data_IF_411266808897
#
_entry.id   IF_411266808897
#
_cell.length_a   1.000
_cell.length_b   1.000
_cell.length_c   1.000
_cell.angle_alpha   90.00
_cell.angle_beta   90.00
_cell.angle_gamma   90.00
#
_symmetry.space_group_name_H-M   'P 1'
#
loop_
_entity.id
_entity.type
_entity.pdbx_description
1 polymer ?
#
# COMPACT_ATOMS: atom_id res chain seq x y z
N UNK A 1 21.77 -30.72 -11.13
CA UNK A 1 21.22 -29.59 -11.43
C UNK A 1 19.36 -29.99 -11.39
N UNK A 2 18.67 -29.33 -10.73
CA UNK A 2 17.55 -30.02 -11.03
C UNK A 2 16.58 -28.42 -12.08
N UNK A 3 16.25 -29.29 -13.24
CA UNK A 3 15.63 -28.06 -14.33
C UNK A 3 14.91 -27.08 -13.62
N UNK A 4 14.90 -25.94 -13.64
CA UNK A 4 14.10 -24.82 -13.49
C UNK A 4 12.61 -24.94 -14.10
N UNK A 5 11.98 -25.37 -13.17
CA UNK A 5 10.26 -25.45 -13.90
C UNK A 5 10.08 -23.98 -14.29
N UNK A 6 10.16 -23.50 -15.58
CA UNK A 6 10.22 -22.28 -16.00
C UNK A 6 8.36 -22.16 -15.12
N UNK A 7 8.03 -21.27 -14.32
CA UNK A 7 6.52 -21.00 -14.04
C UNK A 7 6.04 -20.33 -15.39
N UNK A 8 5.05 -20.46 -15.74
CA UNK A 8 4.22 -19.68 -17.17
C UNK A 8 4.69 -18.10 -16.95
N UNK A 9 5.04 -17.04 -17.75
CA UNK A 9 5.56 -16.34 -18.08
C UNK A 9 4.78 -15.30 -17.43
N UNK A 10 3.74 -15.55 -17.17
CA UNK A 10 2.26 -14.46 -16.35
C UNK A 10 2.25 -14.53 -15.38
N UNK A 11 3.27 -15.60 -14.60
CA UNK A 11 3.39 -15.68 -13.10
C UNK A 11 4.06 -14.26 -12.52
N UNK A 12 4.58 -13.68 -13.16
CA UNK A 12 5.52 -12.36 -13.09
C UNK A 12 6.11 -12.94 -11.79
N UNK A 13 6.81 -14.63 -11.15
CA UNK A 13 7.31 -15.12 -9.81
C UNK A 13 8.12 -15.59 -10.35
N UNK A 14 9.49 -15.99 -9.73
CA UNK A 14 10.33 -16.83 -9.82
C UNK A 14 10.94 -17.73 -8.43
N UNK A 15 11.12 -18.45 -8.39
CA UNK A 15 11.76 -18.94 -6.96
C UNK A 15 13.26 -19.57 -6.89
N UNK A 16 13.63 -18.50 -5.55
CA UNK A 16 14.85 -18.76 -5.37
C UNK A 16 15.52 -19.77 -4.31
N UNK A 17 16.38 -20.52 -4.07
CA UNK A 17 16.80 -21.55 -3.43
C UNK A 17 17.73 -20.68 -2.69
N UNK A 18 17.33 -20.81 -1.33
CA UNK A 18 18.91 -20.42 0.14
C UNK A 18 18.52 -20.96 0.91
N UNK A 19 19.72 -20.84 1.67
CA UNK A 19 20.19 -22.22 2.94
C UNK A 19 19.22 -23.50 2.91
N UNK A 20 18.85 -24.30 1.69
CA UNK A 20 17.74 -25.25 1.60
C UNK A 20 16.02 -24.84 1.58
N UNK A 21 15.66 -23.79 1.15
CA UNK A 21 14.82 -23.22 1.60
C UNK A 21 14.34 -22.66 -0.05
N UNK A 22 13.17 -22.29 -0.18
CA UNK A 22 13.02 -21.67 -1.73
C UNK A 22 11.57 -20.68 -1.07
N UNK A 23 12.30 -19.67 -1.77
CA UNK A 23 11.56 -18.41 -2.00
C UNK A 23 10.63 -17.79 -3.24
N UNK A 24 9.36 -17.84 -3.65
CA UNK A 24 8.81 -17.04 -4.48
C UNK A 24 9.39 -16.19 -4.27
N UNK A 25 10.04 -15.02 -5.14
CA UNK A 25 10.01 -14.04 -5.32
C UNK A 25 9.29 -13.19 -6.84
N UNK A 26 9.02 -11.99 -6.84
CA UNK A 26 8.42 -11.08 -8.12
C UNK A 26 9.24 -10.89 -8.71
N UNK A 27 9.00 -10.70 -10.12
CA UNK A 27 9.31 -9.96 -11.44
C UNK A 27 8.76 -8.94 -11.43
N UNK A 28 9.71 -8.08 -11.62
CA UNK A 28 9.18 -6.71 -12.25
C UNK A 28 9.36 -6.22 -13.41
N UNK A 29 9.46 -5.58 -14.50
CA UNK A 29 9.70 -4.56 -14.95
C UNK A 29 9.81 -3.45 -15.03
N UNK A 30 11.33 -2.40 -14.93
CA UNK A 30 10.93 -1.37 -14.85
C UNK A 30 10.63 -0.56 -16.42
N UNK A 31 10.50 0.74 -16.39
CA UNK A 31 10.25 1.98 -17.82
C UNK A 31 11.31 1.49 -18.53
N UNK A 32 12.53 0.78 -18.00
CA UNK A 32 13.50 1.35 -18.88
C UNK A 32 14.03 -0.43 -19.45
N UNK A 33 13.08 -1.35 -19.24
CA UNK A 33 12.66 -2.38 -19.86
C UNK A 33 13.64 -3.63 -18.94
N UNK A 34 14.24 -2.69 -17.81
CA UNK A 34 15.24 -3.87 -17.13
C UNK A 34 14.30 -4.69 -15.82
N UNK A 35 14.00 -5.67 -16.31
CA UNK A 35 13.67 -7.04 -15.29
C UNK A 35 14.71 -7.22 -14.12
N UNK A 36 13.93 -6.60 -12.85
CA UNK A 36 14.13 -6.87 -11.15
C UNK A 36 13.32 -7.73 -10.74
N UNK A 37 13.94 -8.62 -9.86
CA UNK A 37 13.40 -9.32 -9.05
C UNK A 37 13.30 -8.71 -7.47
N UNK A 38 12.28 -8.99 -6.79
CA UNK A 38 12.30 -8.25 -5.83
C UNK A 38 11.59 -9.04 -4.73
N UNK A 39 11.27 -8.93 -3.27
CA UNK A 39 10.59 -9.74 -2.71
C UNK A 39 9.06 -8.93 -2.25
N UNK A 40 9.01 -7.42 -3.17
CA UNK A 40 7.39 -6.45 -2.72
C UNK A 40 6.45 -7.69 -2.92
N UNK A 41 5.63 -7.57 -1.99
CA UNK A 41 4.34 -8.45 -2.00
C UNK A 41 4.53 -9.79 -1.26
N UNK A 42 5.71 -10.62 -0.96
CA UNK A 42 5.83 -11.65 0.07
C UNK A 42 5.87 -11.52 1.66
N UNK A 43 5.68 -9.88 1.84
CA UNK A 43 5.75 -9.97 3.46
C UNK A 43 4.15 -10.99 3.60
N UNK A 44 4.14 -11.62 4.71
CA UNK A 44 3.08 -12.41 5.47
C UNK A 44 2.04 -11.59 5.70
N UNK A 45 2.07 -10.14 5.78
CA UNK A 45 0.61 -9.60 6.59
C UNK A 45 0.67 -7.70 6.46
N UNK A 46 0.00 -7.25 5.69
CA UNK A 46 0.19 -5.86 6.70
C UNK A 46 -0.34 -5.57 7.79
N UNK A 47 -0.76 -6.68 8.61
CA UNK A 47 -1.24 -7.39 9.80
C UNK A 47 -0.43 -7.31 11.08
N UNK A 48 1.45 -6.91 10.71
CA UNK A 48 1.80 -6.27 11.89
C UNK A 48 1.99 -5.46 12.24
N UNK A 49 0.57 -4.46 11.82
CA UNK A 49 0.09 -3.28 12.23
C UNK A 49 -0.99 -3.98 13.66
N UNK A 50 -1.46 -4.68 13.79
CA UNK A 50 -2.51 -5.30 14.59
C UNK A 50 -1.86 -6.60 15.40
N UNK A 51 -0.93 -6.70 15.78
CA UNK A 51 -0.26 -7.59 17.27
C UNK A 51 -0.88 -8.96 17.55
N UNK A 52 -0.68 -9.39 16.63
CA UNK A 52 -0.61 -11.57 16.65
C UNK A 52 1.07 -11.75 16.32
N UNK A 53 1.74 -11.72 17.09
CA UNK A 53 3.48 -12.43 17.01
C UNK A 53 3.00 -13.57 16.26
N UNK A 54 3.75 -13.92 15.26
CA UNK A 54 3.59 -15.13 14.80
C UNK A 54 5.11 -15.98 15.49
N UNK A 55 4.88 -17.41 15.91
CA UNK A 55 5.97 -17.74 16.58
C UNK A 55 7.33 -18.26 15.54
N UNK A 56 8.32 -17.04 15.84
CA UNK A 56 9.24 -17.12 15.50
C UNK A 56 10.14 -18.12 15.61
N UNK A 57 10.35 -19.12 14.28
CA UNK A 57 11.67 -20.38 14.66
C UNK A 57 12.76 -19.61 14.11
N UNK A 58 13.88 -20.16 14.64
CA UNK A 58 15.02 -19.28 14.37
C UNK A 58 15.85 -19.55 12.83
N UNK A 59 14.92 -19.66 12.12
CA UNK A 59 15.89 -19.64 10.62
C UNK A 59 14.76 -18.67 9.59
N UNK A 60 13.65 -17.81 10.78
CA UNK A 60 12.69 -16.87 9.25
C UNK A 60 13.21 -15.82 9.46
N UNK A 61 13.68 -15.21 8.43
CA UNK A 61 14.77 -14.15 8.17
C UNK A 61 12.94 -13.51 8.18
N UNK A 62 12.69 -12.65 8.84
CA UNK A 62 11.64 -11.59 9.23
C UNK A 62 11.14 -11.03 8.19
N UNK A 63 10.05 -11.68 8.36
CA UNK A 63 9.10 -11.03 7.55
C UNK A 63 8.65 -11.57 5.42
N UNK A 64 9.77 -12.74 5.39
CA UNK A 64 9.73 -13.14 4.36
C UNK A 64 9.09 -14.43 4.07
N UNK A 65 8.42 -14.81 2.94
CA UNK A 65 7.90 -16.22 2.66
C UNK A 65 8.88 -16.76 2.17
N UNK A 66 8.69 -18.31 2.73
CA UNK A 66 9.79 -19.16 2.34
C UNK A 66 8.75 -20.50 2.76
N UNK A 67 9.34 -21.58 1.90
CA UNK A 67 9.05 -23.47 2.07
C UNK A 67 10.00 -24.03 1.91
N UNK A 68 9.59 -25.15 2.81
CA UNK A 68 10.99 -25.83 3.19
C UNK A 68 11.09 -26.97 1.73
N UNK A 69 10.15 -27.09 0.67
CA UNK A 69 9.98 -27.78 -0.54
C UNK A 69 9.71 -27.29 -1.74
N UNK A 70 10.31 -27.09 -2.79
CA UNK A 70 10.22 -26.30 -4.70
C UNK A 70 8.74 -26.64 -4.76
N UNK A 71 7.77 -27.70 -4.38
CA UNK A 71 6.78 -28.23 -4.86
C UNK A 71 5.14 -27.01 -3.74
N UNK A 72 5.96 -26.64 -2.60
CA UNK A 72 5.13 -25.88 -1.80
C UNK A 72 5.20 -24.77 -2.26
N UNK A 73 6.44 -23.95 -2.66
CA UNK A 73 6.72 -22.79 -3.38
C UNK A 73 5.71 -22.48 -4.58
N UNK A 74 5.68 -23.36 -5.51
CA UNK A 74 5.03 -23.63 -6.54
C UNK A 74 3.39 -23.55 -6.47
N UNK A 75 2.69 -24.35 -5.13
CA UNK A 75 1.32 -24.07 -4.96
C UNK A 75 1.04 -22.50 -4.32
N UNK A 76 2.06 -22.19 -3.59
CA UNK A 76 1.99 -20.85 -3.49
C UNK A 76 1.71 -19.72 -4.35
N UNK A 77 2.98 -20.03 -5.03
CA UNK A 77 3.20 -18.84 -6.47
C UNK A 77 1.53 -19.28 -7.78
N UNK A 78 1.02 -20.09 -7.60
CA UNK A 78 -0.35 -20.60 -8.43
C UNK A 78 -1.36 -19.81 -7.61
N UNK A 79 -1.40 -20.08 -6.76
CA UNK A 79 -2.69 -19.56 -6.01
C UNK A 79 -2.60 -17.86 -5.78
N UNK A 80 -0.99 -17.75 -5.32
CA UNK A 80 -0.99 -16.09 -5.62
C UNK A 80 -1.40 -15.22 -6.89
N UNK A 81 -1.26 -16.00 -7.95
CA UNK A 81 -1.78 -15.57 -9.38
C UNK A 81 -3.15 -15.73 -9.24
N UNK A 82 -3.72 -17.00 -8.83
CA UNK A 82 -5.10 -16.80 -9.18
C UNK A 82 -5.86 -15.62 -8.12
N UNK A 83 -5.57 -15.29 -7.29
CA UNK A 83 -5.49 -14.07 -6.53
C UNK A 83 -5.45 -12.72 -6.70
N UNK A 84 -4.44 -12.91 -7.49
CA UNK A 84 -4.37 -11.65 -8.68
C UNK A 84 -5.07 -11.14 -9.96
N UNK A 85 -5.18 -12.24 -10.15
CA UNK A 85 -6.33 -12.19 -11.19
C UNK A 85 -7.59 -11.91 -10.74
N UNK A 86 -8.28 -12.43 -9.68
CA UNK A 86 -9.20 -11.99 -9.20
C UNK A 86 -9.64 -10.78 -8.61
N UNK A 87 -8.52 -10.49 -7.79
CA UNK A 87 -8.30 -9.08 -7.69
C UNK A 87 -8.36 -8.09 -8.69
N UNK A 88 -8.02 -8.45 -9.92
CA UNK A 88 -7.90 -7.51 -11.07
C UNK A 88 -9.04 -6.92 -11.38
N UNK A 89 -9.68 -8.36 -11.81
CA UNK A 89 -11.15 -8.08 -12.68
C UNK A 89 -12.57 -7.44 -11.58
N UNK A 90 -11.85 -7.66 -10.22
CA UNK A 90 -12.95 -6.88 -8.94
C UNK A 90 -12.80 -5.54 -9.04
N UNK A 91 -10.94 -4.93 -9.43
CA UNK A 91 -10.71 -3.46 -9.76
C UNK A 91 -11.15 -3.21 -10.28
N UNK A 92 -11.12 -4.19 -11.69
CA UNK A 92 -11.67 -3.37 -12.86
C UNK A 92 -13.64 -3.22 -12.30
N UNK A 93 -14.26 -4.14 -11.76
CA UNK A 93 -15.62 -4.15 -12.11
C UNK A 93 -15.92 -2.98 -10.78
N UNK A 94 -15.30 -3.01 -10.12
CA UNK A 94 -15.56 -1.47 -8.97
C UNK A 94 -15.43 -0.34 -9.85
N UNK A 95 -14.30 0.33 -10.25
CA UNK A 95 -14.00 1.03 -11.20
C UNK A 95 -15.12 1.22 -12.15
N UNK A 96 -15.84 0.17 -13.18
CA UNK A 96 -17.25 0.13 -13.42
C UNK A 96 -18.45 0.37 -12.88
N UNK A 97 -18.62 0.48 -11.28
CA UNK A 97 -19.38 0.66 -10.45
C UNK A 97 -19.57 1.44 -9.75
N UNK A 98 -18.29 2.12 -9.71
CA UNK A 98 -18.46 3.91 -9.41
C UNK A 98 -19.45 4.81 -9.59
N UNK A 99 -20.45 5.25 -8.61
CA UNK A 99 -21.15 6.03 -9.36
C UNK A 99 -20.81 7.33 -9.54
N UNK A 100 -20.14 8.08 -8.82
CA UNK A 100 -19.20 9.51 -8.99
C UNK A 100 -17.83 9.70 -9.15
N UNK A 101 -17.27 9.12 -10.13
CA UNK A 101 -15.90 9.57 -10.56
C UNK A 101 -15.39 10.66 -10.51
N UNK A 102 -16.28 11.77 -10.79
CA UNK A 102 -15.95 13.12 -10.97
C UNK A 102 -15.46 13.83 -9.69
N UNK A 103 -15.92 12.92 -8.39
CA UNK A 103 -15.96 13.38 -6.75
C UNK A 103 -14.66 12.88 -6.39
N UNK A 104 -14.58 11.49 -6.58
CA UNK A 104 -12.94 11.28 -6.93
C UNK A 104 -11.76 11.74 -7.09
N UNK A 105 -11.96 12.12 -8.54
CA UNK A 105 -11.02 13.58 -8.89
C UNK A 105 -11.05 14.50 -8.20
N UNK A 106 -12.12 14.92 -7.71
CA UNK A 106 -11.91 16.21 -7.26
C UNK A 106 -11.23 16.06 -5.68
N UNK A 107 -11.70 14.89 -4.93
CA UNK A 107 -10.74 15.23 -3.63
C UNK A 107 -9.34 14.77 -3.97
N UNK A 108 -8.38 14.13 -4.88
CA UNK A 108 -7.29 14.17 -5.14
C UNK A 108 -6.91 15.19 -5.57
N UNK A 109 -7.57 16.26 -6.80
CA UNK A 109 -7.00 17.56 -6.75
C UNK A 109 -6.80 17.96 -5.66
N UNK A 110 -7.98 18.19 -4.18
CA UNK A 110 -7.93 18.58 -3.08
C UNK A 110 -6.93 18.38 -2.37
N UNK A 111 -6.32 16.81 -2.64
CA UNK A 111 -5.68 16.45 -1.40
C UNK A 111 -4.10 16.57 -1.98
N UNK A 112 -3.90 16.69 -3.34
CA UNK A 112 -2.65 17.27 -3.93
C UNK A 112 -2.64 18.53 -3.43
N UNK A 113 -3.49 19.54 -3.81
CA UNK A 113 -3.26 20.82 -3.49
C UNK A 113 -3.14 21.35 -1.95
N UNK A 114 -3.39 20.15 -0.47
CA UNK A 114 -3.10 20.48 0.49
C UNK A 114 -2.37 20.08 0.76
N UNK A 115 -1.86 18.82 0.54
CA UNK A 115 -0.60 17.98 0.69
C UNK A 115 0.39 18.44 -0.21
N UNK A 116 0.66 18.91 -1.30
CA UNK A 116 1.65 19.16 -2.40
C UNK A 116 1.49 17.49 -2.99
N UNK A 117 1.11 16.38 -2.43
CA UNK A 117 2.00 14.80 -3.16
C UNK A 117 0.08 14.31 -3.51
N UNK A 118 0.17 13.77 -4.86
CA UNK A 118 -0.49 13.04 -5.24
C UNK A 118 -1.52 11.55 -4.21
N UNK A 119 -2.31 11.65 -3.65
CA UNK A 119 -2.95 10.78 -2.92
C UNK A 119 -2.84 9.40 -4.15
N UNK A 120 -2.31 8.22 -3.18
CA UNK A 120 -2.78 6.96 -3.71
C UNK A 120 -3.74 6.09 -3.44
N UNK A 121 -4.28 5.07 -4.14
CA UNK A 121 -5.31 4.00 -3.34
C UNK A 121 -4.82 3.03 -4.01
N UNK A 122 -5.32 1.99 -3.36
CA UNK A 122 -5.37 0.28 -3.58
C UNK A 122 -6.65 -0.26 -3.19
N UNK A 123 -7.31 -1.51 -4.27
CA UNK A 123 -7.96 -2.18 -3.93
C UNK A 123 -7.41 -3.72 -2.83
N UNK A 124 -7.90 -4.43 -1.66
CA UNK A 124 -7.94 -4.81 -1.00
C UNK A 124 -8.85 -5.70 -1.48
N UNK A 125 -8.82 -7.22 -1.05
CA UNK A 125 -9.72 -8.66 -1.33
C UNK A 125 -11.17 -7.55 -0.60
N UNK A 126 -11.00 -6.94 0.53
CA UNK A 126 -12.39 -6.29 1.26
C UNK A 126 -12.18 -5.04 1.20
N UNK A 127 -11.41 -4.16 0.79
CA UNK A 127 -11.18 -2.81 1.33
C UNK A 127 -10.72 -1.82 0.52
N UNK A 128 -10.63 -0.64 0.59
CA UNK A 128 -9.87 0.31 -0.56
C UNK A 128 -9.24 1.00 0.67
N UNK A 129 -7.80 0.46 0.67
CA UNK A 129 -6.50 1.41 1.31
C UNK A 129 -6.09 3.02 0.26
N UNK A 130 -6.64 3.80 1.30
CA UNK A 130 -6.21 5.32 0.53
C UNK A 130 -5.20 5.87 1.74
N UNK A 131 -4.40 6.59 1.09
CA UNK A 131 -3.20 6.97 1.81
C UNK A 131 -2.76 8.50 1.00
N UNK A 132 -2.25 9.29 1.72
CA UNK A 132 -1.28 10.19 1.27
C UNK A 132 0.18 10.88 2.66
N UNK A 133 1.42 11.53 1.69
CA UNK A 133 1.80 11.83 2.69
C UNK A 133 1.93 13.52 2.38
N UNK A 134 2.63 14.31 3.40
CA UNK A 134 2.98 15.28 3.71
C UNK A 134 4.55 15.44 3.57
N UNK A 135 4.88 16.69 3.68
CA UNK A 135 6.29 17.32 3.04
C UNK A 135 7.57 16.78 4.05
N UNK A 136 6.48 17.05 5.44
CA UNK A 136 7.05 16.27 6.90
C UNK A 136 7.80 14.86 6.96
N UNK A 137 6.91 14.18 6.50
CA UNK A 137 6.91 12.91 5.94
C UNK A 137 5.70 12.42 7.08
N UNK A 138 4.92 13.18 7.46
CA UNK A 138 4.04 12.52 7.79
C UNK A 138 2.98 11.79 6.96
N UNK A 139 2.08 10.56 7.33
CA UNK A 139 1.42 9.69 6.31
C UNK A 139 -0.22 9.65 7.00
N UNK A 140 -0.92 9.77 5.97
CA UNK A 140 -2.82 9.61 6.41
C UNK A 140 -3.21 9.06 5.26
N UNK A 141 -3.52 7.78 6.58
CA UNK A 141 -3.92 6.99 5.33
C UNK A 141 -5.62 5.93 5.85
N UNK A 142 -6.35 5.78 5.44
CA UNK A 142 -7.95 5.36 5.63
C UNK A 142 -8.14 3.71 5.09
N UNK A 143 -8.79 3.08 5.58
CA UNK A 143 -10.03 2.18 4.94
C UNK A 143 -11.16 2.04 4.77
N UNK A 144 -11.32 2.11 3.87
CA UNK A 144 -12.74 1.78 3.61
C UNK A 144 -13.74 0.74 2.44
N UNK A 145 -14.99 0.48 2.72
CA UNK A 145 -15.56 -0.44 1.18
C UNK A 145 -15.58 0.26 0.34
N UNK A 146 -15.90 1.40 -0.10
CA UNK A 146 -14.86 1.67 -1.04
C UNK A 146 -14.52 3.01 -1.54
N UNK A 147 -14.38 3.49 -3.02
CA UNK A 147 -13.48 4.01 -3.01
C UNK A 147 -13.91 5.42 -2.99
N UNK A 148 -14.90 6.10 -3.16
CA UNK A 148 -15.71 7.27 -2.85
C UNK A 148 -15.64 7.79 -1.41
N UNK A 149 -15.52 6.35 -0.02
CA UNK A 149 -15.70 6.15 1.27
C UNK A 149 -13.85 6.98 1.44
N UNK A 150 -13.50 6.20 0.89
CA UNK A 150 -12.27 6.49 1.23
C UNK A 150 -11.10 7.57 1.03
N UNK A 151 -11.55 7.69 -0.23
CA UNK A 151 -11.21 8.98 -0.61
C UNK A 151 -11.99 10.50 0.56
N UNK A 152 -13.18 10.54 1.07
CA UNK A 152 -13.68 11.57 1.36
C UNK A 152 -13.40 11.43 2.76
N UNK A 153 -12.82 10.58 3.27
CA UNK A 153 -12.87 10.06 4.70
C UNK A 153 -11.13 10.67 5.03
N UNK A 154 -10.21 10.01 3.66
CA UNK A 154 -9.10 10.79 3.60
C UNK A 154 -9.01 12.29 3.57
N UNK A 155 -9.89 12.56 2.68
CA UNK A 155 -10.09 14.08 2.35
C UNK A 155 -10.03 15.12 3.87
N UNK A 156 -10.87 14.40 4.32
CA UNK A 156 -12.06 14.87 6.23
C UNK A 156 -10.46 15.20 6.71
N UNK A 157 -9.84 13.98 6.93
CA UNK A 157 -8.68 13.73 8.01
C UNK A 157 -7.35 14.67 7.79
N UNK A 158 -7.28 14.76 6.48
CA UNK A 158 -6.05 15.92 6.13
C UNK A 158 -6.57 17.43 6.32
N UNK A 159 -7.88 17.54 5.71
CA UNK A 159 -8.43 19.08 5.74
C UNK A 159 -8.42 19.26 7.00
N UNK A 160 -9.41 18.56 8.30
CA UNK A 160 -9.01 18.92 9.68
C UNK A 160 -7.59 19.08 10.31
N UNK A 161 -7.18 18.40 9.95
CA UNK A 161 -5.63 18.56 10.52
C UNK A 161 -4.59 19.90 10.21
N UNK A 162 -4.62 19.83 8.97
CA UNK A 162 -3.79 21.09 8.67
C UNK A 162 -4.94 22.24 9.30
N UNK A 163 -6.06 22.69 9.07
CA UNK A 163 -6.46 23.47 9.60
C UNK A 163 -6.24 23.67 11.33
N UNK A 164 -6.20 22.48 11.81
CA UNK A 164 -5.71 22.50 12.78
C UNK A 164 -4.64 23.28 13.48
N UNK A 165 -3.50 23.13 12.35
CA UNK A 165 -2.14 23.72 12.05
C UNK A 165 -1.73 24.76 12.29
N UNK A 166 -2.53 25.51 10.70
CA UNK A 166 -2.82 26.67 10.64
C UNK A 166 -3.28 28.00 12.10
N UNK A 167 -4.22 26.49 12.80
CA UNK A 167 -5.01 27.65 14.13
C UNK A 167 -3.84 27.30 15.23
N UNK A 168 -3.06 26.72 15.72
CA UNK A 168 -1.73 26.87 16.26
C UNK A 168 -0.85 27.82 15.81
N UNK A 169 -0.68 28.13 15.00
CA UNK A 169 0.32 28.60 14.59
C UNK A 169 0.14 30.14 14.91
N UNK A 170 -1.22 30.55 14.87
CA UNK A 170 -1.80 32.11 15.38
C UNK A 170 -2.38 32.68 16.66
N UNK A 171 -1.99 32.13 17.52
CA UNK A 171 -2.36 32.26 18.96
C UNK A 171 -1.51 33.45 19.39
N UNK A 172 0.19 33.47 18.82
CA UNK A 172 0.90 34.19 19.44
C UNK A 172 1.27 35.57 19.46
N UNK A 173 0.93 36.33 18.57
CA UNK A 173 0.84 37.43 17.47
C UNK A 173 -0.28 38.09 17.98
N UNK A 174 -1.30 37.76 18.92
CA UNK A 174 -2.20 38.83 19.69
C UNK A 174 -1.95 39.59 21.16
N UNK A 175 -0.68 38.74 21.86
CA UNK A 175 -0.12 39.07 22.85
C UNK A 175 0.41 40.26 23.04
N UNK A 176 1.41 40.57 22.12
CA UNK A 176 2.31 41.46 22.04
C UNK A 176 1.58 42.83 20.96
N UNK A 177 0.59 42.65 21.04
CA UNK A 177 0.01 44.16 20.48
C UNK A 177 -0.44 44.99 21.49
N UNK A 178 -1.30 44.55 22.79
CA UNK A 178 -1.47 44.96 24.39
C UNK A 178 -0.63 45.81 24.67
N UNK A 179 0.82 45.55 24.81
CA UNK A 179 1.83 45.81 25.36
C UNK A 179 2.84 46.49 24.56
N UNK A 180 2.77 47.77 24.02
CA UNK A 180 3.06 48.17 23.26
C UNK A 180 2.43 49.61 23.13
N UNK A 181 1.29 50.18 24.11
CA UNK A 181 0.52 50.83 23.78
C UNK A 181 0.82 51.81 25.52
N UNK A 182 1.35 51.32 26.21
CA UNK A 182 1.97 51.93 27.59
C UNK A 182 3.06 52.58 27.65
#
# INVERSE_FOLDING_TARGET
>A
MRKREILPHDYHMTIAEINQRFYPIHRFTTDDHQELDGLLGLFWSNEDSYGIPMAVGPRHTTGLVSFPTYAAAINYCHRRWEDDELLYDWKKNAARCELYPERNVWYTQELQQLTGNTPLWFLSLSEVHAWVALYDGTVYSVDAGTIDEAMCQLYEEVAERIALAQTEEHPTLLIEQEYASK
#
